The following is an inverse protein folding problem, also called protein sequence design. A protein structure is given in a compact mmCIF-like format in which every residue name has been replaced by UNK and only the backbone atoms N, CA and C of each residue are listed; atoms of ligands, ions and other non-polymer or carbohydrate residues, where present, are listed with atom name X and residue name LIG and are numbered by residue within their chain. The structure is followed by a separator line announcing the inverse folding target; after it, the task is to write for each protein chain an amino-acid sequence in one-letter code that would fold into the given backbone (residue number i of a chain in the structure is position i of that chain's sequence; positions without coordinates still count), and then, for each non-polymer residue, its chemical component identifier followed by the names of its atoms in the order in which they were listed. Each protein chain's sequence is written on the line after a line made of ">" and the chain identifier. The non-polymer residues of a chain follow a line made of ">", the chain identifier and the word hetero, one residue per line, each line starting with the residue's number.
data_IF_196356280123
#
_entry.id   IF_196356280123
#
_cell.length_a   1.000
_cell.length_b   1.000
_cell.length_c   1.000
_cell.angle_alpha   90.00
_cell.angle_beta   90.00
_cell.angle_gamma   90.00
#
_symmetry.space_group_name_H-M   'P 1'
#
loop_
_entity.id
_entity.type
_entity.pdbx_description
1 polymer ?
#
# COMPACT_ATOMS: atom_id res chain seq x y z
N UNK A 1 3.37 9.52 1.17
CA UNK A 1 3.78 8.34 2.34
C UNK A 1 5.06 8.00 1.28
N UNK A 2 6.34 7.78 1.47
CA UNK A 2 7.27 7.78 2.74
C UNK A 2 8.46 8.62 2.43
N UNK A 3 9.11 10.05 2.18
CA UNK A 3 9.90 11.07 2.38
C UNK A 3 10.10 11.06 3.45
N UNK A 4 11.05 10.30 4.40
CA UNK A 4 11.30 11.60 6.02
C UNK A 4 12.10 12.84 5.55
N UNK A 5 11.24 13.91 5.84
CA UNK A 5 12.41 15.16 5.42
C UNK A 5 13.72 14.93 6.76
N UNK A 6 14.58 16.08 6.73
CA UNK A 6 15.43 16.17 7.41
C UNK A 6 14.96 16.13 8.43
N UNK A 7 14.17 16.39 9.53
CA UNK A 7 13.74 16.51 10.47
C UNK A 7 13.32 14.92 11.07
N UNK A 8 12.80 14.61 10.32
CA UNK A 8 12.41 12.97 10.76
C UNK A 8 13.80 12.24 10.50
N UNK A 9 14.52 12.34 9.93
CA UNK A 9 15.64 11.47 9.58
C UNK A 9 16.53 11.88 10.53
N UNK A 10 16.70 13.32 11.53
CA UNK A 10 17.68 13.20 12.59
C UNK A 10 16.77 12.93 13.73
N UNK A 11 15.95 12.82 13.88
CA UNK A 11 14.96 12.35 15.26
C UNK A 11 15.28 10.70 15.32
N UNK A 12 14.69 9.82 14.11
CA UNK A 12 15.11 8.57 13.50
C UNK A 12 16.47 8.20 14.32
N UNK A 13 17.33 8.83 14.16
CA UNK A 13 18.66 9.06 14.43
C UNK A 13 19.21 8.68 15.81
N UNK A 14 18.71 9.78 16.39
CA UNK A 14 18.55 10.05 17.86
C UNK A 14 17.65 8.58 18.41
N UNK A 15 16.59 8.21 17.90
CA UNK A 15 15.67 7.10 18.70
C UNK A 15 16.69 6.02 18.49
N UNK A 16 17.65 5.85 17.62
CA UNK A 16 18.28 4.71 17.06
C UNK A 16 19.36 4.18 18.11
N UNK A 17 20.18 6.17 18.43
CA UNK A 17 21.21 6.02 19.48
C UNK A 17 20.75 5.48 20.73
N UNK A 18 19.57 6.13 20.84
CA UNK A 18 19.07 5.58 22.37
C UNK A 18 18.71 4.49 23.03
N UNK A 19 17.96 3.72 21.36
CA UNK A 19 17.70 2.48 21.57
C UNK A 19 18.69 1.46 21.77
N UNK A 20 19.62 1.66 21.00
CA UNK A 20 21.04 0.81 20.54
C UNK A 20 22.80 0.87 21.52
N UNK A 21 21.72 2.28 22.80
CA UNK A 21 22.98 2.86 23.64
C UNK A 21 23.84 2.64 22.81
N UNK A 22 23.85 3.74 21.85
CA UNK A 22 25.02 3.87 20.68
C UNK A 22 25.55 5.41 21.10
N UNK A 23 24.99 6.08 22.36
CA UNK A 23 25.08 7.31 22.90
C UNK A 23 26.19 7.97 23.02
N UNK A 24 27.51 7.03 23.18
CA UNK A 24 28.70 7.27 23.60
C UNK A 24 29.85 7.32 22.75
N UNK A 25 30.46 8.43 22.58
CA UNK A 25 31.90 8.99 22.23
C UNK A 25 32.22 8.22 20.72
N UNK A 26 32.14 7.02 20.08
CA UNK A 26 32.42 6.68 19.07
C UNK A 26 31.29 6.99 18.26
N UNK A 27 31.48 7.43 16.64
CA UNK A 27 30.80 7.32 15.32
C UNK A 27 29.48 6.73 15.72
N UNK A 28 28.07 7.08 15.11
CA UNK A 28 26.90 6.30 15.47
C UNK A 28 27.39 5.35 14.90
N UNK A 29 28.19 4.74 13.30
CA UNK A 29 28.08 3.88 12.54
C UNK A 29 28.72 2.86 13.23
N UNK A 30 30.32 3.49 13.98
CA UNK A 30 31.37 2.41 14.75
C UNK A 30 30.46 1.53 15.70
N UNK A 31 29.79 2.33 16.61
CA UNK A 31 28.91 1.88 17.26
C UNK A 31 28.09 0.82 16.60
N UNK A 32 27.26 1.09 16.14
CA UNK A 32 25.98 0.02 15.64
C UNK A 32 26.73 -1.35 14.71
N UNK A 33 28.00 -0.97 13.85
CA UNK A 33 28.98 -2.06 13.50
C UNK A 33 29.38 -2.96 14.12
N UNK A 34 29.75 -2.41 15.57
CA UNK A 34 29.99 -3.75 16.73
C UNK A 34 29.02 -4.40 17.34
N UNK A 35 27.89 -4.05 17.30
CA UNK A 35 26.83 -4.75 17.44
C UNK A 35 26.09 -5.85 16.41
N UNK A 36 25.62 -7.12 17.29
CA UNK A 36 25.14 -8.18 16.54
C UNK A 36 23.68 -7.69 15.77
N UNK A 37 23.20 -8.62 14.08
CA UNK A 37 22.29 -7.76 13.60
C UNK A 37 20.93 -8.43 14.65
N UNK A 38 20.71 -9.15 15.72
CA UNK A 38 19.98 -9.88 16.36
C UNK A 38 19.52 -8.51 17.35
N UNK A 39 20.54 -7.98 18.28
CA UNK A 39 20.79 -6.97 19.18
C UNK A 39 20.18 -5.61 18.89
N UNK A 40 20.78 -5.14 17.20
CA UNK A 40 19.76 -4.01 16.88
C UNK A 40 18.48 -4.30 16.48
N UNK A 41 17.89 -5.32 15.48
CA UNK A 41 16.09 -5.99 15.70
C UNK A 41 15.49 -5.79 16.91
N UNK A 42 15.98 -6.41 17.75
CA UNK A 42 16.00 -6.26 19.18
C UNK A 42 15.29 -5.04 19.24
N UNK A 43 16.69 -4.55 19.86
CA UNK A 43 16.30 -2.45 20.18
C UNK A 43 15.65 -1.57 19.83
N UNK A 44 15.83 -2.72 18.25
CA UNK A 44 14.93 -1.27 17.46
C UNK A 44 13.52 -1.29 16.89
N UNK A 45 13.21 -2.88 17.68
CA UNK A 45 11.62 -3.49 17.37
C UNK A 45 10.87 -1.84 17.39
N UNK A 46 10.95 -1.21 18.19
CA UNK A 46 9.72 0.32 18.39
C UNK A 46 10.10 1.06 17.56
N UNK A 47 11.13 1.27 16.93
CA UNK A 47 11.07 2.24 15.83
C UNK A 47 10.79 1.71 14.91
N UNK A 48 9.17 2.76 14.65
CA UNK A 48 8.50 2.76 13.19
C UNK A 48 9.49 3.03 11.74
N UNK A 49 9.63 1.69 10.98
CA UNK A 49 9.92 1.40 10.13
C UNK A 49 11.63 2.05 9.11
N UNK A 50 12.47 0.96 9.54
CA UNK A 50 13.39 1.55 8.26
C UNK A 50 12.84 1.48 7.26
N UNK A 51 12.45 2.96 6.12
CA UNK A 51 11.75 3.13 4.90
C UNK A 51 12.76 3.60 4.08
N UNK A 52 13.09 3.57 2.37
CA UNK A 52 13.87 3.91 1.95
C UNK A 52 13.17 6.05 2.14
N UNK A 53 14.59 6.49 1.90
CA UNK A 53 14.70 7.46 2.33
C UNK A 53 14.98 8.53 1.18
N UNK A 54 14.86 10.05 0.83
CA UNK A 54 15.13 10.85 -0.11
C UNK A 54 16.62 10.95 -0.19
N UNK A 55 17.44 10.54 -0.69
CA UNK A 55 19.08 10.72 0.02
C UNK A 55 19.63 11.69 -1.57
N UNK A 56 19.06 11.98 -2.57
CA UNK A 56 19.35 13.02 -3.23
C UNK A 56 20.50 12.32 -4.48
N UNK A 57 20.37 10.88 -4.36
CA UNK A 57 21.55 10.35 -4.99
C UNK A 57 20.41 8.81 -5.47
N UNK A 58 19.88 7.65 -4.66
CA UNK A 58 18.77 6.43 -5.55
C UNK A 58 17.31 8.03 -6.04
N UNK A 59 17.19 8.49 -4.57
CA UNK A 59 15.80 9.77 -4.98
C UNK A 59 16.18 10.83 -4.92
N UNK A 60 16.15 11.40 -6.31
CA UNK A 60 16.18 12.86 -6.16
C UNK A 60 15.08 13.38 -5.74
N UNK A 61 15.35 14.39 -4.56
CA UNK A 61 14.09 14.43 -3.84
C UNK A 61 12.97 13.54 -3.31
N UNK A 62 11.81 14.37 -3.06
CA UNK A 62 10.69 13.63 -2.27
C UNK A 62 10.30 12.77 -3.20
N UNK A 63 10.42 11.00 -2.73
CA UNK A 63 9.73 9.60 -3.85
C UNK A 63 8.43 10.13 -4.11
N UNK A 64 7.80 10.92 -3.58
CA UNK A 64 6.03 11.55 -4.33
C UNK A 64 6.20 12.74 -5.32
N UNK A 65 7.71 12.99 -5.46
CA UNK A 65 7.46 14.39 -6.32
C UNK A 65 7.43 13.95 -7.76
N UNK A 66 6.92 14.74 -9.15
CA UNK A 66 6.85 14.16 -10.22
C UNK A 66 7.98 13.16 -10.95
N UNK A 67 9.30 13.37 -10.72
CA UNK A 67 10.17 12.20 -11.29
C UNK A 67 10.22 11.03 -10.59
N UNK A 68 9.34 10.46 -9.54
CA UNK A 68 9.67 8.91 -9.54
C UNK A 68 8.44 8.22 -10.44
N UNK A 69 7.43 9.13 -10.62
CA UNK A 69 6.36 8.90 -11.50
C UNK A 69 6.50 8.83 -13.15
N UNK A 70 7.29 10.08 -13.43
CA UNK A 70 7.72 9.67 -14.67
C UNK A 70 8.90 8.73 -15.27
N UNK A 71 9.50 7.93 -14.16
CA UNK A 71 10.49 6.49 -14.43
C UNK A 71 9.40 5.72 -14.74
N UNK A 72 8.35 5.67 -14.33
CA UNK A 72 7.21 4.93 -14.31
C UNK A 72 6.41 4.50 -15.77
N UNK A 73 6.17 5.91 -16.18
CA UNK A 73 5.94 5.97 -17.60
C UNK A 73 6.56 5.31 -18.64
N UNK A 74 8.09 5.24 -18.09
CA UNK A 74 9.02 4.13 -18.84
C UNK A 74 8.54 2.59 -19.46
N UNK A 75 7.51 2.09 -18.62
CA UNK A 75 7.53 0.34 -19.16
C UNK A 75 5.79 0.31 -18.70
N UNK A 76 5.02 -0.79 -19.24
CA UNK A 76 4.01 -1.07 -19.13
C UNK A 76 3.46 -1.48 -17.88
N UNK A 77 2.21 -1.11 -17.14
CA UNK A 77 2.34 -0.72 -15.56
C UNK A 77 0.94 -1.46 -15.80
N UNK A 78 1.05 -2.39 -14.66
CA UNK A 78 0.01 -3.62 -13.99
C UNK A 78 -0.43 -3.26 -12.89
N UNK A 79 -1.24 -2.58 -11.87
CA UNK A 79 -1.43 -2.26 -10.35
C UNK A 79 -3.12 -2.74 -10.14
N UNK A 80 -3.04 -3.04 -8.87
CA UNK A 80 -4.14 -3.28 -7.85
C UNK A 80 -4.11 -2.90 -6.94
N UNK A 81 -5.25 -3.63 -6.38
CA UNK A 81 -5.28 -3.69 -4.53
C UNK A 81 -7.18 -4.29 -4.24
N UNK A 82 -7.03 -4.77 -3.01
CA UNK A 82 -7.90 -5.66 -2.63
C UNK A 82 -8.84 -4.48 -2.49
N UNK A 83 -10.09 -5.65 -1.63
CA UNK A 83 -11.36 -5.26 -1.82
C UNK A 83 -11.34 -4.39 0.19
N UNK A 84 -10.68 -4.64 0.79
CA UNK A 84 -10.26 -4.50 2.56
C UNK A 84 -8.77 -4.36 2.68
N UNK A 85 -8.37 -3.72 1.74
CA UNK A 85 -6.83 -2.93 2.45
C UNK A 85 -6.47 -2.88 4.21
N UNK A 86 -7.53 -2.05 4.37
CA UNK A 86 -7.41 -1.51 5.66
C UNK A 86 -7.48 -2.32 6.76
N UNK A 87 -7.48 -3.87 6.67
CA UNK A 87 -7.64 -4.93 7.53
C UNK A 87 -6.04 -4.91 8.30
N UNK A 88 -5.05 -4.53 7.39
CA UNK A 88 -3.41 -4.33 8.06
C UNK A 88 -3.74 -3.41 9.12
N UNK A 89 -4.02 -2.23 8.48
CA UNK A 89 -3.86 -0.85 9.39
C UNK A 89 -4.97 -0.82 10.53
N UNK A 90 -6.34 -1.47 10.39
CA UNK A 90 -7.29 -1.76 11.23
C UNK A 90 -6.87 -2.32 12.89
N UNK A 91 -5.73 -2.74 13.00
CA UNK A 91 -5.33 -3.70 14.03
C UNK A 91 -4.14 -2.35 14.54
N UNK A 92 -3.41 -1.42 13.75
CA UNK A 92 -2.68 -0.56 14.31
C UNK A 92 -3.00 0.66 14.74
N UNK A 93 -4.76 1.08 14.35
CA UNK A 93 -5.20 2.12 14.83
C UNK A 93 -5.55 2.27 16.05
N UNK A 94 -5.18 1.57 16.90
CA UNK A 94 -5.13 2.47 18.07
C UNK A 94 -4.01 2.96 18.69
N UNK A 95 -2.81 1.75 18.31
CA UNK A 95 -1.57 3.12 18.16
C UNK A 95 -1.73 4.00 17.68
N UNK A 96 -2.02 4.26 16.25
CA UNK A 96 -1.99 5.13 15.28
C UNK A 96 -2.59 6.68 16.30
N UNK A 97 -3.83 6.39 16.77
CA UNK A 97 -4.57 7.76 17.37
C UNK A 97 -3.98 8.00 18.89
N UNK A 98 -3.41 6.75 19.59
CA UNK A 98 -2.36 7.11 20.93
C UNK A 98 -1.09 8.03 20.20
N UNK A 99 -0.47 7.26 19.64
CA UNK A 99 0.89 8.37 19.15
C UNK A 99 0.36 9.60 18.52
N UNK A 100 -0.78 9.90 17.82
CA UNK A 100 -0.92 11.23 18.07
C UNK A 100 -1.98 12.37 18.53
N UNK A 101 -2.73 11.34 19.98
CA UNK A 101 -3.12 12.24 21.02
C UNK A 101 -1.82 12.65 21.77
N UNK A 102 -0.67 11.87 21.78
CA UNK A 102 0.36 11.58 22.91
C UNK A 102 1.20 13.35 22.50
N UNK A 103 1.35 14.03 22.61
CA UNK A 103 1.85 15.43 21.75
C UNK A 103 3.47 15.68 21.93
N UNK A 104 4.08 15.01 22.55
CA UNK A 104 5.49 14.01 22.19
C UNK A 104 6.34 13.80 21.02
N UNK A 105 5.13 13.09 20.05
CA UNK A 105 4.85 12.58 18.97
C UNK A 105 4.89 12.94 17.73
N UNK A 106 4.26 14.69 17.87
CA UNK A 106 3.89 15.30 16.71
C UNK A 106 4.95 15.60 15.41
N UNK A 107 6.03 14.63 15.13
CA UNK A 107 6.93 14.53 13.62
C UNK A 107 7.16 12.97 13.38
N UNK A 108 6.16 12.54 13.70
CA UNK A 108 6.02 11.10 12.79
C UNK A 108 5.56 10.41 11.60
N UNK A 109 4.91 11.98 11.27
CA UNK A 109 3.87 11.96 9.75
C UNK A 109 2.47 11.49 9.25
N UNK A 110 2.17 11.28 10.96
CA UNK A 110 0.66 10.94 10.88
C UNK A 110 -0.41 11.96 10.88
N UNK A 111 -1.07 11.64 9.54
CA UNK A 111 -1.71 12.85 9.43
C UNK A 111 -3.11 12.92 10.11
N UNK A 112 -3.15 14.35 10.72
CA UNK A 112 -3.84 14.65 11.60
C UNK A 112 -5.59 14.56 10.98
N UNK A 113 -5.64 14.54 9.31
CA UNK A 113 -6.64 14.01 9.09
C UNK A 113 -7.60 12.79 9.06
N UNK A 114 -6.35 11.83 9.06
CA UNK A 114 -6.55 10.13 9.59
C UNK A 114 -6.92 10.41 10.54
N UNK A 115 -6.62 10.85 11.85
CA UNK A 115 -6.89 10.86 13.16
C UNK A 115 -8.54 11.48 12.73
N UNK A 116 -8.59 12.76 13.06
CA UNK A 116 -10.08 13.91 13.02
C UNK A 116 -10.74 12.44 12.57
N UNK A 117 -10.34 11.82 11.13
CA UNK A 117 -11.79 11.24 10.47
C UNK A 117 -11.82 9.90 11.30
N UNK A 118 -10.67 9.06 11.66
CA UNK A 118 -11.14 8.04 12.65
C UNK A 118 -11.73 8.36 13.36
N UNK A 119 -11.58 9.18 14.57
CA UNK A 119 -12.11 9.57 15.47
C UNK A 119 -13.78 10.27 15.36
N UNK A 120 -14.25 10.83 13.93
CA UNK A 120 -15.32 10.89 13.38
C UNK A 120 -16.47 9.58 13.06
N UNK A 121 -15.58 8.68 12.34
CA UNK A 121 -16.13 7.18 11.83
C UNK A 121 -16.59 7.22 13.20
N UNK A 122 -15.44 6.92 14.23
CA UNK A 122 -15.73 6.12 15.61
C UNK A 122 -16.82 6.69 16.76
N UNK A 123 -17.56 8.12 16.46
CA UNK A 123 -18.66 8.72 16.76
C UNK A 123 -19.49 8.74 16.16
N UNK A 124 -19.35 8.56 15.12
CA UNK A 124 -20.92 9.42 14.21
C UNK A 124 -21.60 8.24 14.04
N UNK A 125 -21.18 6.74 14.21
CA UNK A 125 -22.36 5.64 14.48
C UNK A 125 -22.32 5.08 16.35
N UNK A 126 -23.33 4.69 16.38
CA UNK A 126 -23.49 3.59 17.83
C UNK A 126 -23.49 2.39 17.06
N UNK A 127 -23.31 1.91 16.07
CA UNK A 127 -23.34 0.68 15.78
C UNK A 127 -21.99 0.16 15.68
N UNK A 128 -21.23 -0.64 16.79
CA UNK A 128 -19.69 -1.12 16.75
C UNK A 128 -18.99 -1.55 15.31
N UNK A 129 -20.39 -2.41 14.80
CA UNK A 129 -20.11 -3.25 13.41
C UNK A 129 -19.71 -2.23 12.03
N UNK A 130 -21.13 -1.56 12.17
CA UNK A 130 -20.63 -0.59 10.86
C UNK A 130 -19.29 0.67 11.18
N UNK A 131 -19.46 1.04 12.75
CA UNK A 131 -17.77 1.44 12.86
C UNK A 131 -16.73 0.65 12.12
N UNK A 132 -16.41 -0.47 12.96
CA UNK A 132 -15.55 -1.11 11.95
C UNK A 132 -15.42 -1.18 10.40
N UNK A 133 -16.45 -1.60 9.61
CA UNK A 133 -16.56 -1.56 8.76
C UNK A 133 -16.37 -0.26 7.61
N UNK A 134 -16.76 0.85 8.42
CA UNK A 134 -16.10 2.64 7.90
C UNK A 134 -15.28 2.74 7.97
N UNK A 135 -14.15 2.23 9.18
CA UNK A 135 -13.34 2.60 9.58
C UNK A 135 -12.28 1.17 8.94
N UNK A 136 -12.36 -0.05 8.20
CA UNK A 136 -11.35 -0.66 7.50
C UNK A 136 -11.61 -0.13 6.10
N UNK A 137 -12.22 0.25 5.60
CA UNK A 137 -12.80 0.83 4.38
C UNK A 137 -11.87 2.51 4.36
N UNK A 138 -12.09 3.47 5.06
CA UNK A 138 -11.52 4.51 5.71
C UNK A 138 -9.93 4.00 5.38
N UNK A 139 -9.38 3.26 6.21
CA UNK A 139 -7.67 3.17 6.68
C UNK A 139 -6.99 2.69 5.21
N UNK A 140 -8.12 1.66 4.37
CA UNK A 140 -7.97 1.15 2.94
C UNK A 140 -7.50 2.17 2.53
N UNK A 141 -8.59 3.27 2.19
CA UNK A 141 -8.20 4.35 1.00
C UNK A 141 -7.14 5.49 1.56
N UNK A 142 -7.22 5.06 2.65
CA UNK A 142 -5.83 6.48 3.09
C UNK A 142 -4.49 5.81 2.54
N UNK A 143 -4.16 4.53 2.88
CA UNK A 143 -2.76 3.64 2.67
C UNK A 143 -2.53 3.19 1.65
N UNK A 144 -3.63 2.64 0.59
CA UNK A 144 -3.32 2.02 -0.47
C UNK A 144 -4.08 2.46 -1.23
N UNK A 145 -5.64 2.70 -1.17
CA UNK A 145 -6.03 2.81 -2.49
C UNK A 145 -6.05 4.10 -3.39
N UNK A 146 -6.05 4.86 -2.70
CA UNK A 146 -5.51 6.75 -3.01
C UNK A 146 -4.15 6.39 -3.61
N UNK A 147 -3.49 6.02 -2.94
CA UNK A 147 -1.94 6.27 -3.62
C UNK A 147 -1.78 5.44 -5.01
N UNK A 148 -2.23 4.12 -5.20
CA UNK A 148 -2.63 3.43 -5.90
C UNK A 148 -3.33 3.93 -7.84
N UNK A 149 -4.87 4.44 -7.31
CA UNK A 149 -5.34 5.17 -7.88
C UNK A 149 -4.55 6.57 -8.30
N UNK A 150 -4.02 7.28 -7.84
CA UNK A 150 -2.90 8.61 -7.84
C UNK A 150 -1.76 8.23 -9.10
N UNK A 151 -1.11 6.71 -9.06
CA UNK A 151 -0.27 6.33 -9.38
C UNK A 151 -1.03 5.67 -11.17
N UNK A 152 -1.96 5.34 -11.03
CA UNK A 152 -2.41 5.04 -12.36
C UNK A 152 -3.17 6.50 -12.58
N UNK A 153 -3.84 7.31 -12.52
CA UNK A 153 -4.08 8.65 -13.46
C UNK A 153 -3.16 9.25 -13.71
N UNK A 154 -1.33 8.86 -12.89
CA UNK A 154 -0.43 9.82 -13.54
C UNK A 154 -0.05 9.14 -14.77
N UNK A 155 0.33 7.79 -14.27
CA UNK A 155 0.81 6.38 -15.22
C UNK A 155 -0.13 6.77 -16.47
N UNK A 156 -1.08 6.68 -16.89
CA UNK A 156 -2.06 6.87 -18.04
C UNK A 156 -2.01 8.06 -19.01
N UNK A 157 -1.36 9.29 -18.80
CA UNK A 157 -0.45 10.25 -18.80
C UNK A 157 0.37 10.40 -19.66
N UNK A 158 1.39 8.86 -19.86
CA UNK A 158 2.59 8.78 -20.56
C UNK A 158 1.71 7.81 -21.88
N UNK A 159 2.99 7.11 -22.79
CA UNK A 159 2.54 6.25 -23.87
C UNK A 159 2.74 4.61 -23.46
N UNK A 160 3.07 4.55 -22.15
CA UNK A 160 3.16 2.91 -21.80
C UNK A 160 1.98 2.45 -21.36
N UNK A 161 1.22 1.23 -21.08
CA UNK A 161 -0.02 0.55 -21.16
C UNK A 161 0.20 0.70 -19.85
N UNK A 162 -1.62 1.11 -19.36
CA UNK A 162 -1.97 0.92 -17.78
C UNK A 162 -2.67 0.11 -17.83
N UNK A 163 -2.63 -0.99 -16.41
CA UNK A 163 -3.87 -1.76 -16.03
C UNK A 163 -4.19 -1.73 -14.67
N UNK A 164 -5.52 -1.69 -14.69
CA UNK A 164 -5.48 -1.93 -13.40
C UNK A 164 -6.66 -2.97 -13.00
N UNK A 165 -6.97 -3.43 -11.32
CA UNK A 165 -7.36 -4.74 -11.07
C UNK A 165 -7.68 -4.08 -9.23
N UNK A 166 -9.15 -4.95 -9.61
CA UNK A 166 -9.27 -4.89 -8.09
C UNK A 166 -10.04 -6.70 -7.28
N UNK A 167 -9.25 -6.56 -6.29
CA UNK A 167 -9.42 -7.93 -6.22
C UNK A 167 -10.40 -8.28 -5.03
N UNK A 168 -11.17 -9.30 -4.99
CA UNK A 168 -12.65 -9.07 -3.96
C UNK A 168 -12.90 -10.56 -3.58
N UNK A 169 -12.12 -11.29 -3.76
CA UNK A 169 -12.39 -12.68 -3.29
C UNK A 169 -12.74 -12.95 -1.72
N UNK A 170 -13.55 -13.15 -1.58
CA UNK A 170 -13.86 -13.72 0.05
C UNK A 170 -13.42 -14.98 0.32
N UNK A 171 -11.74 -15.34 0.20
CA UNK A 171 -10.97 -16.51 0.43
C UNK A 171 -10.71 -16.37 2.19
N UNK A 172 -11.23 -17.47 3.14
CA UNK A 172 -10.22 -17.72 4.05
C UNK A 172 -9.22 -18.34 3.51
N UNK A 173 -8.10 -17.75 4.40
CA UNK A 173 -6.79 -18.50 4.27
C UNK A 173 -6.54 -20.16 5.09
N UNK A 174 -5.80 -20.73 5.13
CA UNK A 174 -5.73 -22.00 5.57
C UNK A 174 -4.18 -22.15 6.13
N UNK A 175 -3.76 -21.61 7.46
CA UNK A 175 -4.82 -21.79 8.27
C UNK A 175 -5.14 -19.93 8.86
N UNK A 176 -5.87 -19.83 9.13
CA UNK A 176 -7.02 -18.46 9.17
C UNK A 176 -6.38 -17.70 10.24
N UNK A 177 -5.35 -17.65 11.29
CA UNK A 177 -4.78 -16.65 11.92
C UNK A 177 -3.94 -15.91 11.07
N UNK A 178 -3.90 -15.36 10.22
CA UNK A 178 -2.95 -14.89 9.54
C UNK A 178 -3.20 -12.93 10.27
N UNK A 179 -1.78 -12.26 10.68
CA UNK A 179 -2.24 -11.36 11.50
C UNK A 179 -3.28 -9.94 11.10
N UNK A 180 -3.03 -10.14 10.04
CA UNK A 180 -3.96 -8.94 8.90
C UNK A 180 -5.57 -9.62 8.49
N UNK A 181 -5.71 -11.05 8.64
CA UNK A 181 -6.83 -11.60 8.11
C UNK A 181 -8.09 -10.89 9.10
N UNK A 182 -8.76 -10.36 8.27
CA UNK A 182 -10.20 -9.73 9.42
C UNK A 182 -10.75 -10.83 9.94
N UNK A 183 -11.87 -11.19 11.16
CA UNK A 183 -12.06 -11.73 11.79
C UNK A 183 -13.63 -12.02 10.80
N UNK A 184 -14.15 -13.81 10.63
CA UNK A 184 -15.63 -13.80 9.95
C UNK A 184 -16.58 -12.67 10.12
N UNK A 185 -16.94 -11.85 10.85
CA UNK A 185 -18.36 -11.03 10.75
C UNK A 185 -17.53 -9.41 10.04
N UNK A 186 -16.28 -9.20 9.33
CA UNK A 186 -15.88 -8.31 9.36
C UNK A 186 -15.11 -8.51 7.73
N UNK A 187 -14.96 -9.49 7.58
CA UNK A 187 -14.46 -9.78 6.00
C UNK A 187 -15.46 -9.80 5.02
N UNK A 188 -15.48 -8.89 4.47
CA UNK A 188 -16.46 -9.04 3.11
C UNK A 188 -15.91 -8.39 1.99
N UNK A 189 -14.79 -8.84 1.48
CA UNK A 189 -13.83 -9.06 0.86
C UNK A 189 -13.08 -9.37 1.01
N UNK A 190 -11.72 -9.31 0.23
CA UNK A 190 -9.99 -9.39 -0.02
C UNK A 190 -9.56 -8.62 1.02
N UNK A 191 -8.82 -8.85 1.95
CA UNK A 191 -8.00 -7.97 2.95
C UNK A 191 -6.37 -7.92 2.60
N UNK A 192 -5.55 -7.36 2.98
CA UNK A 192 -4.13 -6.83 2.70
C UNK A 192 -3.76 -8.50 2.02
N UNK A 193 -2.62 -8.55 0.81
CA UNK A 193 -2.06 -9.63 0.52
C UNK A 193 -2.61 -11.11 0.03
N UNK A 194 -4.51 -10.81 0.30
CA UNK A 194 -5.15 -12.24 -0.34
C UNK A 194 -5.41 -12.59 -1.29
N UNK A 195 -4.64 -11.58 -2.67
CA UNK A 195 -4.21 -12.30 -4.03
C UNK A 195 -3.14 -13.01 -4.33
N UNK A 196 -2.24 -12.52 -3.39
CA UNK A 196 -0.47 -13.49 -3.22
C UNK A 196 -1.22 -14.87 -3.23
N UNK A 197 -1.56 -16.22 -2.75
CA UNK A 197 -1.65 -17.22 -3.22
C UNK A 197 -2.40 -17.53 -4.41
N UNK A 198 -2.84 -16.63 -4.99
CA UNK A 198 -3.70 -16.81 -6.69
C UNK A 198 -2.76 -16.54 -7.40
N UNK A 199 -2.11 -15.35 -7.47
CA UNK A 199 -1.27 -15.09 -8.09
C UNK A 199 0.15 -16.50 -8.67
N UNK A 200 0.02 -16.75 -7.63
CA UNK A 200 0.86 -17.97 -7.23
C UNK A 200 1.20 -19.39 -7.46
N UNK A 201 -0.70 -19.68 -7.74
CA UNK A 201 -0.75 -21.26 -8.05
C UNK A 201 -1.02 -21.67 -6.85
N UNK A 202 -1.30 -20.96 -5.78
CA UNK A 202 -1.43 -21.36 -4.24
C UNK A 202 -2.20 -22.68 -4.39
N UNK A 203 -4.04 -22.30 -5.10
CA UNK A 203 -4.74 -23.77 -4.69
C UNK A 203 -4.01 -25.17 -5.85
N UNK A 204 -3.53 -24.74 -6.55
CA UNK A 204 -3.22 -26.22 -7.44
C UNK A 204 -1.42 -26.79 -6.65
N UNK A 205 -0.95 -25.87 -5.94
CA UNK A 205 0.19 -26.34 -5.02
C UNK A 205 0.03 -26.93 -4.00
N UNK A 206 -1.43 -26.86 -3.45
CA UNK A 206 -2.49 -27.29 -2.73
C UNK A 206 -2.74 -28.94 -3.13
N UNK A 207 -3.96 -28.75 -4.50
CA UNK A 207 -3.88 -29.76 -4.91
C UNK A 207 -3.16 -30.87 -4.70
N UNK A 208 -2.02 -30.51 -5.12
CA UNK A 208 -0.77 -31.40 -6.00
C UNK A 208 -0.04 -31.66 -4.44
N UNK A 209 0.24 -31.41 -3.20
CA UNK A 209 0.49 -32.10 -2.23
C UNK A 209 -0.29 -32.60 -1.08
N UNK A 210 -1.56 -32.21 -1.65
CA UNK A 210 -2.67 -33.45 -0.66
C UNK A 210 -2.43 -34.46 -1.17
N UNK A 211 -2.55 -34.87 -2.81
CA UNK A 211 -2.35 -35.97 -3.43
C UNK A 211 -1.42 -36.54 -3.22
N UNK A 212 -0.03 -35.92 -3.13
CA UNK A 212 1.01 -36.63 -2.71
C UNK A 212 2.08 -36.55 -1.30
N UNK A 213 0.57 -36.26 -0.12
CA UNK A 213 0.96 -36.47 1.63
C UNK A 213 1.80 -35.24 2.01
N UNK A 214 2.57 -34.14 1.27
CA UNK A 214 3.29 -33.75 1.71
C UNK A 214 2.95 -32.60 2.40
N UNK A 215 1.57 -31.99 2.33
CA UNK A 215 0.88 -31.25 3.44
C UNK A 215 1.43 -31.28 4.61
N UNK A 216 0.99 -32.43 4.97
CA UNK A 216 1.29 -32.80 6.68
C UNK A 216 2.68 -32.10 6.90
N UNK A 217 3.53 -32.40 6.47
CA UNK A 217 5.57 -31.91 6.56
C UNK A 217 5.63 -30.49 6.15
N UNK A 218 4.77 -29.97 5.48
CA UNK A 218 4.16 -28.48 5.52
C UNK A 218 3.59 -27.82 6.67
N UNK A 219 2.65 -28.35 7.55
CA UNK A 219 2.29 -28.19 8.37
C UNK A 219 2.91 -28.32 9.48
N UNK A 220 3.82 -29.04 9.30
CA UNK A 220 4.73 -29.70 11.08
C UNK A 220 5.77 -28.87 10.48
N UNK A 221 6.66 -28.59 9.59
CA UNK A 221 7.70 -28.26 9.13
C UNK A 221 7.73 -26.75 8.58
N UNK A 222 7.03 -26.56 7.77
CA UNK A 222 7.09 -25.27 6.97
C UNK A 222 6.75 -24.07 7.31
N UNK A 223 7.78 -23.05 7.13
CA UNK A 223 8.29 -21.65 7.42
C UNK A 223 6.66 -21.31 6.84
N UNK A 224 6.86 -19.77 7.31
CA UNK A 224 5.08 -19.06 7.02
C UNK A 224 4.55 -19.13 5.93
N UNK A 225 5.77 -18.94 5.11
CA UNK A 225 5.74 -18.55 3.44
C UNK A 225 5.14 -20.07 2.69
N UNK A 226 5.12 -20.94 3.34
CA UNK A 226 4.90 -22.17 2.41
C UNK A 226 2.85 -22.32 2.33
N UNK A 227 2.69 -22.07 4.11
CA UNK A 227 1.78 -21.89 4.67
C UNK A 227 1.12 -20.65 3.66
N UNK A 228 1.13 -19.69 3.72
CA UNK A 228 0.77 -19.08 3.07
C UNK A 228 0.51 -18.78 1.71
N UNK A 229 1.26 -19.18 0.59
CA UNK A 229 1.14 -19.04 -0.68
C UNK A 229 0.06 -20.15 -0.44
N UNK A 230 0.09 -21.48 -0.43
CA UNK A 230 -0.92 -22.60 -0.30
C UNK A 230 -2.05 -22.46 0.47
N UNK A 231 -2.81 -20.89 0.84
CA UNK A 231 -3.84 -20.83 2.06
C UNK A 231 -5.01 -21.13 1.18
N UNK A 232 -5.16 -20.93 -0.15
CA UNK A 232 -6.38 -21.37 -1.15
C UNK A 232 -6.87 -22.42 -1.37
N UNK A 233 -8.22 -22.80 -1.10
CA UNK A 233 -8.23 -23.90 -1.48
C UNK A 233 -8.77 -24.24 -2.87
N UNK A 234 -9.10 -25.79 -3.13
CA UNK A 234 -8.70 -25.98 -4.46
C UNK A 234 -10.29 -26.09 -5.72
N UNK A 235 -11.35 -25.46 -4.94
CA UNK A 235 -12.27 -25.11 -5.44
C UNK A 235 -11.90 -23.41 -6.22
N UNK A 236 -10.94 -22.72 -5.74
CA UNK A 236 -10.49 -21.63 -6.26
C UNK A 236 -9.06 -21.92 -7.43
N UNK A 237 -9.15 -23.08 -7.57
CA UNK A 237 -8.34 -23.33 -8.97
C UNK A 237 -8.60 -22.75 -10.40
N UNK A 238 -9.29 -22.46 -10.55
CA UNK A 238 -10.02 -21.79 -11.85
C UNK A 238 -9.25 -20.10 -11.60
N UNK A 239 -9.96 -19.33 -10.39
CA UNK A 239 -9.29 -18.18 -10.35
C UNK A 239 -7.72 -17.91 -9.99
N UNK A 240 -7.02 -18.78 -9.64
CA UNK A 240 -5.96 -19.05 -9.80
C UNK A 240 -5.27 -18.67 -11.00
N UNK A 241 -5.73 -19.46 -12.05
CA UNK A 241 -5.20 -20.41 -13.24
C UNK A 241 -5.74 -18.89 -14.23
N UNK A 242 -6.89 -18.34 -14.02
CA UNK A 242 -7.23 -16.67 -14.49
C UNK A 242 -6.13 -15.82 -14.46
N UNK A 243 -5.84 -15.65 -12.94
CA UNK A 243 -4.51 -14.74 -12.58
C UNK A 243 -3.26 -15.18 -12.84
N UNK A 244 -2.78 -16.30 -12.65
CA UNK A 244 -1.89 -16.52 -13.42
C UNK A 244 -1.16 -16.36 -14.95
N UNK A 245 -2.57 -16.39 -15.87
CA UNK A 245 -2.62 -16.39 -17.04
C UNK A 245 -2.34 -14.86 -17.33
N UNK A 246 -3.38 -14.04 -17.13
CA UNK A 246 -2.72 -12.85 -17.41
C UNK A 246 -1.64 -12.05 -16.38
N UNK A 247 -1.11 -12.12 -15.43
CA UNK A 247 0.44 -11.88 -14.71
C UNK A 247 0.90 -12.72 -15.76
N UNK A 248 1.03 -13.71 -16.18
CA UNK A 248 1.96 -14.12 -16.73
C UNK A 248 1.80 -13.87 -18.14
N UNK A 249 1.10 -13.00 -19.24
CA UNK A 249 0.27 -12.57 -20.41
C UNK A 249 1.64 -10.86 -20.23
N UNK A 250 0.79 -10.25 -19.28
CA UNK A 250 1.47 -9.18 -18.96
C UNK A 250 3.50 -9.17 -18.77
N UNK A 251 3.61 -10.42 -18.01
CA UNK A 251 5.01 -10.42 -18.60
C UNK A 251 6.04 -10.82 -19.48
N UNK A 252 5.05 -11.79 -20.62
CA UNK A 252 5.56 -12.02 -21.57
C UNK A 252 5.50 -10.52 -22.80
N UNK A 253 4.28 -9.67 -22.78
CA UNK A 253 4.17 -8.99 -23.61
C UNK A 253 3.63 -7.66 -23.21
N UNK A 254 3.36 -7.00 -22.18
CA UNK A 254 2.89 -5.60 -21.59
C UNK A 254 1.58 -5.70 -21.53
N UNK A 255 0.88 -6.45 -21.82
CA UNK A 255 -0.32 -6.90 -22.12
C UNK A 255 -1.36 -8.60 -21.07
N UNK A 256 -2.09 -7.93 -20.38
CA UNK A 256 -2.64 -9.29 -19.55
C UNK A 256 -3.52 -10.05 -20.73
N UNK A 257 -4.08 -9.62 -21.79
CA UNK A 257 -4.58 -10.46 -22.38
C UNK A 257 -3.79 -11.45 -23.40
N UNK A 258 -3.01 -11.30 -23.80
CA UNK A 258 -2.00 -11.89 -24.79
C UNK A 258 -0.38 -12.32 -24.34
N UNK A 259 0.07 -13.59 -24.52
CA UNK A 259 -0.65 -14.31 -25.94
C UNK A 259 -1.11 -15.27 -25.56
N UNK A 260 -1.63 -16.02 -24.51
CA UNK A 260 -2.08 -16.98 -24.00
C UNK A 260 -3.45 -16.49 -24.28
N UNK A 261 -4.55 -17.06 -24.79
CA UNK A 261 -6.16 -16.91 -24.30
C UNK A 261 -6.26 -16.68 -23.27
N UNK A 262 -7.60 -15.79 -22.33
CA UNK A 262 -7.91 -15.93 -21.16
C UNK A 262 -9.20 -17.11 -21.20
N UNK A 263 -9.14 -17.69 -19.94
CA UNK A 263 -10.20 -18.46 -19.56
C UNK A 263 -11.71 -17.95 -19.94
N UNK A 264 -12.85 -18.87 -20.03
CA UNK A 264 -14.16 -18.72 -20.80
C UNK A 264 -14.43 -17.94 -19.20
N UNK A 265 -15.15 -17.20 -19.85
CA UNK A 265 -16.05 -16.05 -19.18
C UNK A 265 -14.82 -14.54 -18.40
N UNK A 266 -13.73 -14.94 -18.42
CA UNK A 266 -12.99 -13.84 -18.33
C UNK A 266 -13.04 -12.29 -19.53
N UNK A 267 -13.77 -11.93 -19.43
CA UNK A 267 -13.34 -10.36 -19.95
C UNK A 267 -12.14 -10.19 -20.78
N UNK A 268 -12.02 -9.13 -21.63
CA UNK A 268 -10.93 -8.78 -22.01
C UNK A 268 -10.50 -7.22 -20.52
N UNK A 269 -9.70 -7.64 -20.22
CA UNK A 269 -8.86 -6.46 -19.38
C UNK A 269 -8.46 -5.17 -20.37
N UNK A 270 -9.56 -4.18 -20.33
CA UNK A 270 -9.64 -3.13 -20.62
C UNK A 270 -8.03 -2.42 -19.85
N UNK A 271 -7.58 -1.32 -21.01
CA UNK A 271 -6.80 -0.52 -20.46
C UNK A 271 -7.07 0.79 -19.72
N UNK A 272 -6.94 0.53 -18.46
CA UNK A 272 -6.78 1.93 -17.96
C UNK A 272 -6.96 3.01 -18.34
N UNK A 273 -7.56 4.01 -18.91
CA UNK A 273 -7.13 5.88 -19.20
C UNK A 273 -7.86 6.79 -18.15
N UNK A 274 -7.44 7.92 -18.49
CA UNK A 274 -8.18 8.91 -17.86
C UNK A 274 -9.57 9.15 -17.54
N UNK A 275 -9.96 8.90 -18.51
CA UNK A 275 -11.72 8.46 -19.56
C UNK A 275 -12.24 7.50 -19.57
N UNK A 276 -11.72 6.25 -19.42
CA UNK A 276 -11.94 4.97 -19.31
C UNK A 276 -12.51 4.80 -17.99
N UNK A 277 -11.58 4.98 -16.89
CA UNK A 277 -11.23 4.98 -15.39
C UNK A 277 -11.55 3.52 -15.33
N UNK A 278 -10.95 2.51 -16.28
CA UNK A 278 -11.75 1.45 -16.08
C UNK A 278 -10.81 0.12 -15.09
N UNK A 279 -11.26 -0.48 -14.58
CA UNK A 279 -10.81 -1.85 -13.39
C UNK A 279 -11.65 -3.14 -13.97
N UNK A 280 -10.40 -4.28 -13.63
CA UNK A 280 -10.91 -5.47 -13.67
C UNK A 280 -11.07 -5.67 -12.44
N UNK A 281 -12.68 -6.20 -11.76
CA UNK A 281 -12.83 -6.76 -10.73
C UNK A 281 -12.55 -8.34 -11.02
N UNK A 282 -11.74 -8.71 -9.98
CA UNK A 282 -11.59 -10.22 -9.98
C UNK A 282 -12.06 -11.19 -8.45
N UNK A 283 -12.82 -11.65 -8.95
CA UNK A 283 -13.04 -13.07 -7.93
C UNK A 283 -13.62 -14.18 -8.37
N UNK A 284 -13.90 -15.20 -7.49
CA UNK A 284 -14.00 -16.48 -7.86
C UNK A 284 -15.77 -16.89 -8.74
N UNK A 285 -16.34 -15.80 -8.42
CA UNK A 285 -17.73 -16.22 -8.49
C UNK A 285 -18.03 -15.08 -10.18
N UNK A 286 -17.39 -13.85 -10.08
CA UNK A 286 -17.24 -13.02 -11.58
C UNK A 286 -16.41 -12.07 -11.79
N UNK A 287 -15.34 -12.51 -12.80
CA UNK A 287 -14.36 -11.35 -13.37
C UNK A 287 -15.01 -10.19 -14.08
N UNK A 288 -15.43 -9.19 -14.04
CA UNK A 288 -16.26 -8.22 -14.61
C UNK A 288 -15.16 -6.73 -14.85
N UNK A 289 -15.46 -5.92 -15.33
CA UNK A 289 -15.14 -4.83 -16.11
C UNK A 289 -15.79 -3.69 -15.24
N UNK A 290 -15.25 -2.95 -14.18
CA UNK A 290 -15.53 -1.99 -13.13
C UNK A 290 -15.20 -0.56 -13.56
N UNK A 291 -16.11 0.56 -12.91
CA UNK A 291 -14.84 2.03 -12.92
C UNK A 291 -14.17 1.45 -11.34
N UNK A 292 -13.60 2.86 -11.73
CA UNK A 292 -12.87 2.72 -10.27
C UNK A 292 -13.46 2.69 -8.89
N UNK A 293 -12.87 1.72 -8.01
CA UNK A 293 -14.06 1.40 -6.50
C UNK A 293 -14.06 2.69 -5.69
N UNK A 294 -15.08 3.21 -5.25
CA UNK A 294 -15.07 4.13 -4.28
C UNK A 294 -14.38 5.30 -5.06
N UNK A 295 -14.62 5.75 -6.05
CA UNK A 295 -13.94 7.20 -6.53
C UNK A 295 -14.06 8.09 -6.35
N UNK A 296 -15.18 8.81 -5.92
CA UNK A 296 -15.64 10.15 -5.28
C UNK A 296 -14.80 10.31 -4.21
N UNK A 297 -14.44 9.06 -3.35
CA UNK A 297 -14.01 9.44 -2.24
C UNK A 297 -12.79 9.25 -1.99
N UNK A 298 -11.94 8.32 -3.35
CA UNK A 298 -10.45 8.40 -3.45
C UNK A 298 -10.13 10.51 -4.10
N UNK A 299 -11.03 10.91 -5.05
CA UNK A 299 -10.96 11.65 -5.63
C UNK A 299 -10.96 13.23 -4.18
N UNK A 300 -11.50 13.39 -3.40
CA UNK A 300 -11.78 13.98 -2.11
C UNK A 300 -11.01 13.63 -1.30
N UNK A 301 -10.05 12.84 -1.10
CA UNK A 301 -8.51 12.41 -0.78
C UNK A 301 -7.39 12.87 -1.00
N UNK A 302 -7.33 12.58 -2.51
CA UNK A 302 -6.53 13.33 -3.42
C UNK A 302 -6.52 14.31 -3.40
N UNK A 303 -7.67 14.92 -3.31
CA UNK A 303 -7.92 16.84 -3.79
C UNK A 303 -7.25 17.10 -2.34
N UNK A 304 -7.71 16.81 -0.89
CA UNK A 304 -6.96 17.10 0.54
C UNK A 304 -5.27 17.41 0.34
N UNK A 305 -4.93 15.89 -0.13
CA UNK A 305 -3.32 15.70 -0.13
C UNK A 305 -3.20 16.83 -1.02
N UNK A 306 -3.55 17.20 -2.12
CA UNK A 306 -2.92 18.16 -2.81
C UNK A 306 -2.77 19.57 -2.36
N UNK A 307 -4.14 19.96 -1.62
CA UNK A 307 -4.40 20.96 -1.24
C UNK A 307 -3.57 21.91 0.40
N UNK A 308 -3.19 20.68 1.10
CA UNK A 308 -1.98 20.66 2.28
C UNK A 308 -0.36 20.94 1.83
N UNK A 309 -0.05 20.09 0.24
CA UNK A 309 0.89 20.08 0.03
C UNK A 309 1.40 21.75 -0.40
N UNK A 310 0.18 22.01 -1.30
CA UNK A 310 0.18 23.95 -1.94
C UNK A 310 0.61 24.36 -0.34
N UNK A 311 -0.15 24.30 0.34
CA UNK A 311 -0.61 25.06 1.71
C UNK A 311 1.25 25.00 2.53
N UNK A 312 1.88 23.89 2.49
CA UNK A 312 3.02 23.79 3.32
C UNK A 312 4.46 24.14 2.52
N UNK A 313 3.92 24.25 1.49
CA UNK A 313 5.12 24.60 0.37
C UNK A 313 4.82 26.69 0.31
N UNK A 314 3.75 27.07 0.62
CA UNK A 314 3.64 28.34 0.89
C UNK A 314 4.42 28.90 2.26
N UNK A 315 4.29 28.14 3.10
CA UNK A 315 4.54 28.14 4.53
C UNK A 315 6.08 28.08 4.93
N UNK A 316 6.51 27.43 4.02
CA UNK A 316 8.06 26.99 3.61
C UNK A 316 8.82 28.14 3.07
N UNK A 317 7.90 29.22 2.06
CA UNK A 317 8.48 30.32 1.10
C UNK A 317 9.10 31.49 2.20
N UNK A 318 10.53 31.35 1.95
CA UNK A 318 11.12 32.33 2.64
C UNK A 318 10.62 33.76 2.38
N UNK A 319 10.36 34.79 3.35
CA UNK A 319 9.69 36.26 2.98
C UNK A 319 10.38 37.08 2.26
N UNK A 320 11.88 36.72 2.16
CA UNK A 320 12.70 37.45 1.25
C UNK A 320 11.79 37.34 -0.48
N UNK A 321 11.42 36.09 -0.77
CA UNK A 321 10.59 35.65 -1.68
C UNK A 321 9.47 36.78 -2.46
N UNK A 322 8.91 37.20 -1.47
CA UNK A 322 7.24 37.98 -1.62
C UNK A 322 8.23 39.35 -2.08
N UNK A 323 9.08 40.10 -2.12
CA UNK A 323 9.28 40.79 -1.94
C UNK A 323 10.12 41.18 -3.93
N UNK A 324 10.33 40.31 -4.44
CA UNK A 324 10.80 39.98 -6.10
C UNK A 324 10.04 40.27 -6.61
N UNK A 325 8.50 39.21 -6.47
CA UNK A 325 7.54 39.78 -7.67
C UNK A 325 6.65 40.99 -7.84
N UNK A 326 6.72 41.51 -6.49
CA UNK A 326 6.25 42.66 -6.51
C UNK A 326 6.89 43.77 -6.76
N UNK A 327 8.53 43.96 -7.41
CA UNK A 327 8.98 44.83 -7.65
C UNK A 327 8.85 44.75 -9.32
N UNK A 328 9.04 43.19 -9.88
CA UNK A 328 8.19 43.21 -11.18
C UNK A 328 6.97 43.45 -12.00
N UNK A 329 6.53 43.92 -10.84
CA UNK A 329 4.43 44.67 -11.33
C UNK A 329 4.72 46.02 -11.21
N UNK A 330 5.96 46.25 -10.83
CA UNK A 330 5.94 48.12 -10.64
C UNK A 330 6.49 48.79 -11.89
N UNK A 331 7.45 48.11 -12.80
CA UNK A 331 8.17 48.15 -13.84
C UNK A 331 7.84 48.24 -15.02
N UNK A 332 6.41 47.99 -15.33
CA UNK A 332 5.55 47.79 -16.39
C UNK A 332 4.16 48.91 -16.27
N UNK A 333 4.16 49.59 -15.61
CA UNK A 333 3.46 51.07 -16.03
C UNK A 333 3.95 52.15 -16.33
#
# INVERSE_FOLDING_TARGET
>A
MFGLSDNMRYKWEQSIKESTNCDVKLSTYECLDSKTAEEIVTQTRRLSYLVPVADNDFFAGEVVATEGFELSKRFDLMVGFNGQEGGLFYSFETALVAQALNKSIFEHGVDMEVVRESLRIKYETDDDRERAVRLVAFLGEQFINKECTCQLRQHAEGETATYAYYFTEEYKPDPPNLAWSMPDWLKISADHMDEIPFVFGGSLIRRDMEKNNTWQRILEDGEFIGKFISGASEEMSSLSLSMMTMWTNFAKSGNPNVPVALPEGTPTWPEFTTESDSFLEINNNNIQVITTPNKERLMKLESLRDARKLQRYADQRPASAVNQDNRSMKDEL
#
